data_IF_134185317226
#
_entry.id   IF_134185317226
#
_cell.length_a   1.000
_cell.length_b   1.000
_cell.length_c   1.000
_cell.angle_alpha   90.00
_cell.angle_beta   90.00
_cell.angle_gamma   90.00
#
_symmetry.space_group_name_H-M   'P 1'
#
loop_
_entity.id
_entity.type
_entity.pdbx_description
1 polymer ?
#
# COMPACT_ATOMS: atom_id res chain seq x y z
N UNK A 1 -28.69 -20.49 18.79
CA UNK A 1 -27.31 -21.27 18.86
C UNK A 1 -27.32 -22.55 18.77
N UNK A 2 -27.96 -23.52 19.47
CA UNK A 2 -27.86 -24.91 19.22
C UNK A 2 -28.62 -25.13 17.29
N UNK A 3 -29.44 -24.29 17.49
CA UNK A 3 -30.16 -24.66 15.71
C UNK A 3 -28.89 -24.18 14.87
N UNK A 4 -28.30 -23.42 14.45
CA UNK A 4 -26.97 -22.60 13.77
C UNK A 4 -25.79 -23.53 13.78
N UNK A 5 -25.59 -24.05 14.98
CA UNK A 5 -24.35 -24.95 14.84
C UNK A 5 -24.84 -26.74 14.67
N UNK A 6 -26.31 -27.31 14.93
CA UNK A 6 -26.58 -28.47 14.55
C UNK A 6 -26.34 -28.70 13.00
N UNK A 7 -26.37 -27.46 11.91
CA UNK A 7 -25.88 -27.33 10.94
C UNK A 7 -24.60 -27.71 10.45
N UNK A 8 -23.70 -26.67 11.22
CA UNK A 8 -22.33 -26.76 11.24
C UNK A 8 -21.94 -28.15 11.32
N UNK A 9 -22.26 -29.03 11.98
CA UNK A 9 -21.57 -30.31 12.23
C UNK A 9 -22.17 -31.56 11.49
N UNK A 10 -23.51 -31.58 11.04
CA UNK A 10 -23.92 -32.18 10.43
C UNK A 10 -23.70 -32.36 8.42
N UNK A 11 -22.93 -31.44 8.40
CA UNK A 11 -22.35 -30.88 6.62
C UNK A 11 -21.66 -31.72 6.07
N UNK A 12 -20.62 -32.53 6.85
CA UNK A 12 -19.77 -33.08 6.32
C UNK A 12 -19.67 -35.22 5.92
N UNK A 13 -20.46 -35.17 4.71
CA UNK A 13 -20.82 -36.56 4.07
C UNK A 13 -21.29 -36.14 3.08
N UNK A 14 -20.39 -36.71 1.35
CA UNK A 14 -20.49 -37.04 0.26
C UNK A 14 -20.37 -36.13 -0.94
N UNK A 15 -19.43 -35.61 -1.31
CA UNK A 15 -19.16 -35.47 -2.79
C UNK A 15 -18.07 -35.81 -3.37
N UNK A 16 -18.20 -37.30 -4.18
CA UNK A 16 -17.19 -38.21 -5.09
C UNK A 16 -16.72 -37.42 -5.97
N UNK A 17 -15.85 -36.91 -6.15
CA UNK A 17 -15.31 -36.56 -7.33
C UNK A 17 -15.01 -37.17 -8.37
N UNK A 18 -15.43 -36.66 -9.49
CA UNK A 18 -15.22 -37.29 -10.71
C UNK A 18 -13.84 -36.96 -11.51
N UNK A 19 -12.73 -37.13 -11.05
CA UNK A 19 -11.65 -36.75 -11.75
C UNK A 19 -11.68 -37.38 -13.41
N UNK A 20 -11.77 -35.78 -14.50
CA UNK A 20 -11.55 -36.09 -15.68
C UNK A 20 -10.41 -35.40 -16.19
N UNK A 21 -9.38 -35.99 -16.67
CA UNK A 21 -7.83 -35.41 -17.16
C UNK A 21 -8.67 -35.18 -18.73
N UNK A 22 -8.63 -33.81 -18.86
CA UNK A 22 -8.13 -33.36 -19.86
C UNK A 22 -6.59 -33.18 -20.49
N UNK A 23 -6.27 -33.79 -21.00
CA UNK A 23 -4.69 -33.88 -21.68
C UNK A 23 -5.39 -33.01 -23.17
N UNK A 24 -4.27 -32.11 -22.41
CA UNK A 24 -4.16 -30.60 -23.94
C UNK A 24 -2.86 -31.01 -24.47
N UNK A 25 -3.03 -31.75 -25.22
CA UNK A 25 -1.57 -31.51 -26.25
C UNK A 25 -1.11 -29.83 -26.90
N UNK A 26 -0.55 -29.46 -26.36
CA UNK A 26 0.05 -27.90 -26.90
C UNK A 26 1.64 -28.37 -27.34
N UNK A 27 1.56 -28.36 -29.03
CA UNK A 27 2.26 -28.73 -29.95
C UNK A 27 3.99 -27.85 -29.28
N UNK A 28 5.01 -28.78 -29.36
CA UNK A 28 6.37 -28.30 -29.21
C UNK A 28 6.78 -27.73 -30.59
N UNK A 29 6.31 -26.81 -31.07
CA UNK A 29 6.74 -26.44 -32.03
C UNK A 29 7.21 -24.34 -31.95
N UNK A 30 6.59 -24.14 -30.85
CA UNK A 30 7.19 -22.50 -30.56
C UNK A 30 8.65 -22.17 -30.03
N UNK A 31 9.16 -22.79 -29.42
CA UNK A 31 10.42 -22.67 -28.33
C UNK A 31 11.87 -22.84 -29.06
N UNK A 32 11.75 -22.80 -30.89
CA UNK A 32 12.87 -22.16 -31.45
C UNK A 32 12.73 -20.97 -32.16
N UNK A 33 11.68 -19.96 -32.20
CA UNK A 33 12.08 -18.68 -32.95
C UNK A 33 12.11 -17.32 -31.81
N UNK A 34 12.12 -17.72 -30.76
CA UNK A 34 12.56 -16.89 -29.85
C UNK A 34 14.13 -16.67 -29.60
N UNK A 35 15.18 -17.08 -30.16
CA UNK A 35 16.49 -16.58 -30.27
C UNK A 35 16.55 -15.30 -30.89
N UNK A 36 15.68 -14.53 -30.94
CA UNK A 36 15.82 -12.78 -31.29
C UNK A 36 16.84 -12.32 -30.85
N UNK A 37 18.52 -12.41 -31.40
CA UNK A 37 19.67 -11.59 -31.33
C UNK A 37 18.89 -10.39 -30.44
N UNK A 38 19.74 -10.41 -29.12
CA UNK A 38 19.90 -9.32 -28.23
C UNK A 38 21.05 -8.72 -29.00
N UNK A 39 20.28 -7.17 -30.03
CA UNK A 39 21.03 -6.31 -30.29
C UNK A 39 21.39 -5.53 -28.87
N UNK A 40 22.59 -5.83 -28.42
CA UNK A 40 22.99 -4.39 -27.51
C UNK A 40 22.73 -3.01 -27.87
N UNK A 41 21.51 -2.48 -27.32
CA UNK A 41 20.71 -1.44 -27.35
C UNK A 41 21.92 -0.55 -26.60
N UNK A 42 22.78 0.30 -27.64
CA UNK A 42 23.65 0.74 -27.65
C UNK A 42 22.96 2.56 -26.49
N UNK A 43 23.25 2.17 -25.55
CA UNK A 43 22.72 3.53 -24.87
C UNK A 43 23.56 4.84 -25.48
N UNK A 44 22.72 5.89 -25.45
CA UNK A 44 23.55 7.32 -25.93
C UNK A 44 24.36 7.60 -24.88
N UNK A 45 25.73 9.03 -25.34
CA UNK A 45 26.20 9.24 -24.27
C UNK A 45 25.71 10.03 -23.89
N UNK A 46 26.06 10.27 -22.44
CA UNK A 46 25.88 11.40 -21.35
C UNK A 46 25.10 12.54 -22.40
N UNK A 47 26.21 13.29 -22.96
CA UNK A 47 25.77 14.48 -23.68
C UNK A 47 24.74 14.42 -24.76
N UNK A 48 23.90 13.50 -24.85
CA UNK A 48 23.02 13.00 -25.69
C UNK A 48 22.06 12.78 -25.50
N UNK A 49 22.03 12.94 -23.94
CA UNK A 49 20.56 12.97 -23.00
C UNK A 49 19.87 13.83 -22.83
N UNK A 50 18.82 14.43 -23.44
CA UNK A 50 18.07 15.58 -22.66
C UNK A 50 17.35 15.51 -21.55
N UNK A 51 17.33 16.02 -20.53
CA UNK A 51 16.46 16.37 -19.30
C UNK A 51 15.37 17.31 -19.28
N UNK A 52 14.08 16.80 -18.54
CA UNK A 52 13.08 17.36 -18.12
C UNK A 52 12.43 17.07 -17.20
N UNK A 53 12.19 18.51 -16.21
CA UNK A 53 10.96 18.44 -15.02
C UNK A 53 9.94 18.56 -15.16
N UNK A 54 9.25 17.78 -14.95
CA UNK A 54 7.77 17.74 -15.23
C UNK A 54 7.17 18.02 -13.83
N UNK A 55 6.20 19.11 -13.61
CA UNK A 55 5.73 19.42 -12.53
C UNK A 55 3.91 19.21 -12.51
N UNK A 56 3.68 18.24 -11.65
CA UNK A 56 2.06 17.89 -11.79
C UNK A 56 1.12 19.26 -11.66
N UNK A 57 0.63 19.69 -11.94
CA UNK A 57 -0.52 20.50 -11.75
C UNK A 57 -1.99 19.87 -10.70
N UNK A 58 -1.59 18.57 -10.42
CA UNK A 58 -2.52 17.87 -9.71
C UNK A 58 -2.03 17.79 -8.61
N UNK A 59 -2.88 18.03 -7.29
CA UNK A 59 -2.61 17.85 -6.03
C UNK A 59 -3.51 16.37 -5.30
N UNK A 60 -4.19 15.32 -6.15
CA UNK A 60 -5.18 14.40 -6.15
C UNK A 60 -4.16 13.31 -6.70
N UNK A 61 -4.25 11.86 -5.43
CA UNK A 61 -3.13 11.02 -5.34
C UNK A 61 -3.28 10.08 -6.57
N UNK A 62 -4.37 9.57 -6.81
CA UNK A 62 -4.88 8.78 -7.59
C UNK A 62 -4.27 9.16 -9.54
N UNK A 63 -4.70 10.46 -9.38
CA UNK A 63 -4.25 11.20 -10.56
C UNK A 63 -2.64 11.62 -10.69
N UNK A 64 -1.81 11.91 -10.21
CA UNK A 64 -0.43 11.60 -9.54
C UNK A 64 0.06 10.45 -9.97
N UNK A 65 -0.43 9.25 -9.33
CA UNK A 65 0.25 7.81 -9.81
C UNK A 65 -0.12 7.01 -10.98
N UNK A 66 -1.31 7.47 -11.43
CA UNK A 66 -1.53 7.44 -12.86
C UNK A 66 -0.72 8.12 -13.45
N UNK A 67 -0.37 9.21 -13.79
CA UNK A 67 0.67 10.05 -14.25
C UNK A 67 1.86 9.33 -14.53
N UNK A 68 2.24 9.34 -13.13
CA UNK A 68 3.36 8.17 -12.91
C UNK A 68 3.55 6.51 -13.62
N UNK A 69 2.24 6.22 -13.67
CA UNK A 69 2.11 4.85 -14.29
C UNK A 69 2.14 4.98 -15.50
N UNK A 70 1.55 5.81 -16.55
CA UNK A 70 1.03 5.78 -17.81
C UNK A 70 2.24 6.70 -18.17
N UNK A 71 3.29 7.43 -17.47
CA UNK A 71 4.72 7.80 -18.19
C UNK A 71 5.53 6.68 -18.21
N UNK A 72 5.80 5.76 -17.42
CA UNK A 72 6.58 4.79 -17.40
C UNK A 72 6.36 3.53 -18.19
N UNK A 73 4.81 3.37 -18.73
CA UNK A 73 4.16 2.72 -19.69
C UNK A 73 4.56 3.21 -21.01
N UNK A 74 4.27 4.62 -21.53
CA UNK A 74 3.79 4.95 -22.31
C UNK A 74 5.74 6.10 -22.99
N UNK A 75 6.58 5.66 -21.89
CA UNK A 75 7.50 6.93 -22.64
C UNK A 75 8.43 6.71 -22.71
N UNK A 76 9.31 6.47 -23.79
CA UNK A 76 11.05 6.10 -24.14
C UNK A 76 11.54 7.12 -23.45
N UNK A 77 12.43 6.41 -22.42
CA UNK A 77 13.64 7.16 -22.04
C UNK A 77 15.05 6.82 -22.25
N UNK A 78 14.91 6.43 -23.42
CA UNK A 78 16.28 5.79 -24.00
C UNK A 78 17.55 7.06 -23.96
N UNK A 79 16.82 8.31 -24.22
CA UNK A 79 17.39 9.58 -25.03
C UNK A 79 16.89 10.75 -24.48
N UNK A 80 15.93 10.69 -23.25
CA UNK A 80 15.21 11.57 -22.61
C UNK A 80 14.94 10.97 -21.17
N UNK A 81 15.49 11.64 -20.35
CA UNK A 81 15.31 11.08 -19.07
C UNK A 81 14.21 12.37 -18.25
N UNK A 82 13.53 11.64 -17.62
CA UNK A 82 12.38 13.10 -16.82
C UNK A 82 12.37 12.76 -15.37
N UNK A 83 12.34 13.90 -14.60
CA UNK A 83 12.42 13.84 -13.17
C UNK A 83 10.58 14.43 -13.12
N UNK A 84 9.49 14.31 -12.46
CA UNK A 84 8.87 14.43 -12.21
C UNK A 84 8.72 15.26 -10.92
N UNK A 85 7.61 16.41 -10.49
CA UNK A 85 7.74 16.37 -8.95
C UNK A 85 6.14 16.86 -8.50
N UNK A 86 5.75 16.54 -7.43
CA UNK A 86 4.31 16.57 -7.85
C UNK A 86 4.04 16.40 -6.08
N UNK A 87 2.65 17.00 -5.64
CA UNK A 87 2.20 16.80 -4.35
C UNK A 87 0.89 16.33 -3.96
N UNK A 88 0.11 16.05 -2.79
CA UNK A 88 -0.82 15.93 -2.84
C UNK A 88 -1.94 16.10 -1.90
N UNK A 89 -3.01 15.93 -1.47
CA UNK A 89 -3.50 16.67 -0.45
C UNK A 89 -3.34 15.16 0.68
N UNK A 90 -3.93 15.55 1.75
CA UNK A 90 -3.42 14.34 2.91
C UNK A 90 -3.92 12.77 2.22
N UNK A 91 -3.64 12.06 2.13
CA UNK A 91 -3.49 10.60 2.02
C UNK A 91 -2.04 9.79 2.93
N UNK A 92 -2.67 8.79 2.57
CA UNK A 92 -1.76 7.42 2.90
C UNK A 92 -1.66 6.86 1.47
N UNK A 93 -0.53 6.33 1.05
CA UNK A 93 0.19 5.76 0.42
C UNK A 93 0.78 4.33 0.61
N UNK A 94 0.24 3.53 0.30
CA UNK A 94 0.86 2.04 0.83
C UNK A 94 1.96 1.24 -0.22
N UNK A 95 2.51 0.55 -0.04
CA UNK A 95 3.78 -0.13 -1.33
C UNK A 95 2.61 -1.41 -1.29
N UNK A 96 2.83 -1.75 -2.76
CA UNK A 96 2.07 -2.61 -3.86
C UNK A 96 1.97 -4.12 -2.93
N UNK A 97 3.12 -4.71 -2.14
CA UNK A 97 2.67 -5.74 -1.16
C UNK A 97 2.56 -5.96 0.28
N UNK A 98 1.76 -4.32 0.06
CA UNK A 98 1.58 -4.51 1.96
C UNK A 98 -0.22 -5.12 1.97
N UNK A 99 0.34 -4.58 3.30
CA UNK A 99 -1.54 -4.76 3.76
C UNK A 99 -1.87 -3.36 4.70
N UNK A 100 -2.99 -2.70 4.19
CA UNK A 100 -3.49 -1.47 4.35
C UNK A 100 -4.05 -1.57 5.78
N UNK A 101 -4.67 -2.75 6.64
CA UNK A 101 -5.04 -2.88 7.88
C UNK A 101 -4.25 -2.74 8.96
N UNK A 102 -2.37 -3.66 8.46
CA UNK A 102 -1.69 -3.33 9.22
C UNK A 102 -0.84 -2.27 9.22
N UNK A 103 -0.91 -1.59 8.22
CA UNK A 103 -0.08 -0.38 7.76
C UNK A 103 -0.21 0.95 7.65
N UNK A 104 -1.96 1.07 8.44
CA UNK A 104 -2.90 2.57 8.30
C UNK A 104 -3.76 2.08 8.96
N UNK A 105 -3.78 3.61 9.96
CA UNK A 105 -5.44 3.78 10.88
C UNK A 105 -6.66 3.84 10.03
N UNK A 106 -7.03 2.55 8.81
CA UNK A 106 -7.93 2.66 8.29
C UNK A 106 -9.53 3.44 9.03
N UNK A 107 -9.51 2.92 10.00
CA UNK A 107 -10.49 3.76 10.66
C UNK A 107 -10.99 5.29 10.70
N UNK A 108 -9.44 6.16 11.22
CA UNK A 108 -9.19 7.37 11.41
C UNK A 108 -9.18 8.05 10.00
N UNK A 109 -8.76 7.29 8.69
CA UNK A 109 -8.30 7.58 7.14
C UNK A 109 -9.79 8.08 6.70
N UNK A 110 -10.93 6.88 7.42
CA UNK A 110 -12.41 7.13 6.82
C UNK A 110 -13.04 8.71 7.39
N UNK A 111 -12.50 8.21 8.74
CA UNK A 111 -13.25 9.60 9.62
C UNK A 111 -12.54 10.92 9.40
N UNK A 112 -11.09 11.18 8.98
CA UNK A 112 -11.11 12.49 8.08
C UNK A 112 -10.60 12.37 6.91
N UNK A 113 -11.68 11.46 6.23
CA UNK A 113 -11.52 12.14 4.71
C UNK A 113 -9.90 11.84 4.00
N UNK A 114 -9.18 11.38 4.72
CA UNK A 114 -7.82 10.98 4.00
C UNK A 114 -7.68 9.68 3.13
N UNK A 115 -7.60 10.21 2.10
CA UNK A 115 -7.59 8.99 0.84
C UNK A 115 -6.95 7.72 1.37
N UNK A 116 -6.62 6.84 0.46
CA UNK A 116 -5.64 5.58 0.77
C UNK A 116 -5.48 4.90 -0.59
N UNK A 117 -4.58 5.16 -0.94
CA UNK A 117 -3.98 4.53 -1.87
C UNK A 117 -2.61 3.70 -2.33
N UNK A 118 -2.73 2.57 -3.16
CA UNK A 118 -1.91 1.96 -3.36
C UNK A 118 -1.39 1.92 -4.29
N UNK A 119 0.07 2.45 -4.66
CA UNK A 119 1.10 2.71 -5.48
C UNK A 119 1.66 1.45 -6.09
N UNK A 120 2.16 1.57 -7.68
CA UNK A 120 2.28 0.28 -7.96
C UNK A 120 3.92 0.00 -8.09
N UNK A 121 4.98 0.93 -7.04
CA UNK A 121 6.16 0.41 -6.63
C UNK A 121 6.13 -0.41 -5.18
N UNK A 122 7.11 -1.40 -5.13
CA UNK A 122 6.85 -1.62 -3.34
C UNK A 122 7.69 -0.78 -2.69
N UNK A 123 7.67 -1.20 -1.16
CA UNK A 123 8.38 -0.87 0.08
C UNK A 123 7.16 -0.35 1.14
N UNK A 124 7.71 0.48 1.99
CA UNK A 124 6.86 0.50 3.03
C UNK A 124 6.14 1.48 2.91
N UNK A 125 4.62 2.08 3.93
CA UNK A 125 3.68 3.03 3.70
C UNK A 125 3.90 4.42 4.51
N UNK A 126 3.98 5.40 3.41
CA UNK A 126 3.98 6.92 4.02
C UNK A 126 2.20 7.83 3.84
N UNK A 127 2.75 8.68 4.88
CA UNK A 127 1.74 9.92 4.56
C UNK A 127 1.89 10.79 3.55
N UNK A 128 1.40 11.33 3.19
CA UNK A 128 1.42 12.49 2.12
C UNK A 128 0.67 13.69 2.57
N UNK A 129 1.06 14.85 2.51
CA UNK A 129 0.33 16.35 2.36
C UNK A 129 0.88 17.70 1.93
N UNK A 130 0.63 18.55 1.36
CA UNK A 130 0.79 19.86 0.63
C UNK A 130 2.46 19.94 1.42
N UNK A 131 2.89 19.74 2.38
CA UNK A 131 4.00 19.95 2.93
C UNK A 131 5.03 18.76 2.48
N UNK A 132 4.51 17.96 1.87
CA UNK A 132 5.50 16.52 1.57
C UNK A 132 5.90 16.84 -0.13
N UNK A 133 6.70 17.00 -0.60
CA UNK A 133 7.57 16.90 -2.15
C UNK A 133 7.82 15.44 -2.58
N UNK A 134 6.98 14.72 -3.41
CA UNK A 134 7.19 13.91 -4.15
C UNK A 134 8.30 14.08 -5.20
N UNK A 135 9.30 12.82 -5.53
CA UNK A 135 10.15 13.20 -6.72
C UNK A 135 10.16 11.87 -7.64
N UNK A 136 10.18 11.78 -8.45
CA UNK A 136 10.26 10.43 -9.24
C UNK A 136 10.95 10.87 -10.21
N UNK A 137 12.32 9.62 -10.49
CA UNK A 137 13.12 10.02 -11.63
C UNK A 137 12.55 8.92 -12.56
N UNK A 138 12.58 9.06 -14.01
CA UNK A 138 12.08 7.93 -15.10
C UNK A 138 13.80 7.58 -15.83
N UNK A 139 14.26 6.13 -16.34
CA UNK A 139 15.37 6.40 -16.83
C UNK A 139 15.16 5.09 -18.03
N UNK A 140 16.20 4.60 -17.98
CA UNK A 140 16.35 2.74 -19.06
C UNK A 140 16.39 2.35 -17.42
N UNK A 141 16.24 1.12 -17.93
CA UNK A 141 16.66 -0.04 -16.79
C UNK A 141 17.73 0.15 -16.71
N UNK A 142 18.78 -0.19 -17.61
CA UNK A 142 20.16 -0.13 -17.68
C UNK A 142 20.90 1.31 -16.72
N UNK A 143 20.38 2.14 -16.83
CA UNK A 143 21.12 3.60 -16.10
C UNK A 143 20.45 3.80 -14.84
N UNK A 144 19.29 3.08 -14.35
CA UNK A 144 18.60 2.75 -12.90
C UNK A 144 19.74 2.74 -12.00
N UNK A 145 19.73 4.02 -11.10
CA UNK A 145 20.40 4.82 -9.90
C UNK A 145 20.21 5.27 -8.73
N UNK A 146 19.80 4.19 -7.89
CA UNK A 146 18.90 4.83 -6.55
C UNK A 146 19.80 5.94 -6.02
N UNK A 147 20.87 5.69 -6.05
CA UNK A 147 22.35 6.07 -5.03
C UNK A 147 22.76 7.62 -6.35
N UNK A 148 22.31 7.46 -6.88
CA UNK A 148 22.92 8.87 -8.00
C UNK A 148 21.85 9.83 -7.79
N UNK A 149 20.15 9.22 -7.57
CA UNK A 149 19.24 10.21 -7.55
C UNK A 149 19.38 10.78 -5.85
N UNK A 150 19.72 10.22 -4.80
CA UNK A 150 20.00 10.38 -3.69
C UNK A 150 20.75 11.32 -3.23
N UNK A 151 21.95 11.26 -3.78
CA UNK A 151 23.07 12.23 -4.16
C UNK A 151 22.66 13.65 -4.09
N UNK A 152 22.14 13.95 -5.54
CA UNK A 152 21.22 14.46 -6.37
C UNK A 152 20.82 15.25 -5.09
N UNK A 153 19.61 14.91 -4.66
CA UNK A 153 18.73 15.80 -3.87
C UNK A 153 19.58 16.50 -2.53
N UNK A 154 20.85 15.30 -2.08
CA UNK A 154 21.68 16.13 -1.08
C UNK A 154 22.55 17.35 -1.56
N UNK A 155 22.90 16.97 -2.47
CA UNK A 155 23.38 18.15 -3.38
C UNK A 155 22.54 19.53 -3.37
N UNK A 156 21.34 19.11 -3.88
CA UNK A 156 20.30 20.35 -3.83
C UNK A 156 20.28 20.75 -2.43
N UNK A 157 19.94 19.82 -1.36
CA UNK A 157 19.83 20.40 -0.41
C UNK A 157 21.21 21.16 0.48
N UNK A 158 22.41 20.99 0.38
CA UNK A 158 23.72 21.61 0.71
C UNK A 158 23.58 23.21 -0.14
N UNK A 159 23.48 22.76 -1.03
CA UNK A 159 23.70 23.85 -2.14
C UNK A 159 22.90 25.35 -2.38
N UNK A 160 21.37 24.61 -1.94
CA UNK A 160 20.27 25.50 -1.87
C UNK A 160 20.04 26.07 -0.94
N UNK A 161 20.36 25.43 0.50
CA UNK A 161 20.34 25.56 1.95
C UNK A 161 21.09 25.72 2.94
N UNK A 162 22.14 25.18 2.41
CA UNK A 162 23.45 24.72 3.05
C UNK A 162 22.92 23.61 4.27
N UNK A 163 21.79 22.85 3.92
CA UNK A 163 21.64 21.86 4.77
C UNK A 163 22.97 20.18 4.57
N UNK A 164 23.04 19.80 5.59
CA UNK A 164 23.95 18.80 5.69
C UNK A 164 23.27 17.22 5.91
N UNK A 165 23.28 16.31 5.12
CA UNK A 165 22.35 15.00 4.64
C UNK A 165 23.20 14.28 4.35
N UNK A 166 22.84 12.67 4.83
CA UNK A 166 23.61 11.60 4.36
C UNK A 166 22.35 10.56 3.82
N UNK A 167 23.07 9.84 3.49
CA UNK A 167 22.51 8.74 2.30
C UNK A 167 22.59 7.53 3.35
N UNK A 168 21.66 6.92 4.07
CA UNK A 168 21.83 6.01 5.11
C UNK A 168 22.14 4.47 4.10
N UNK A 169 22.42 3.69 4.72
CA UNK A 169 22.62 1.96 4.22
C UNK A 169 20.93 1.34 3.85
N UNK A 170 20.12 2.56 4.34
CA UNK A 170 18.60 2.00 3.60
C UNK A 170 17.92 2.94 2.48
N UNK A 171 19.19 3.25 2.01
CA UNK A 171 18.72 4.52 1.11
C UNK A 171 17.91 5.54 1.33
N UNK A 172 17.60 5.73 3.19
CA UNK A 172 16.74 7.04 3.09
C UNK A 172 18.20 8.16 3.06
N UNK A 173 17.46 10.06 2.68
CA UNK A 173 18.19 10.73 3.26
C UNK A 173 17.68 11.02 5.17
N UNK A 174 18.93 11.26 5.75
CA UNK A 174 19.11 11.38 6.68
C UNK A 174 19.60 13.04 7.04
N UNK A 175 18.97 13.22 8.03
CA UNK A 175 20.02 14.87 8.79
C UNK A 175 20.22 14.68 10.36
N UNK A 176 20.80 15.25 10.40
CA UNK A 176 21.48 15.61 12.30
C UNK A 176 21.08 13.50 12.77
N UNK A 177 22.31 12.68 12.26
CA UNK A 177 22.94 11.56 12.08
C UNK A 177 21.30 10.52 12.35
N UNK A 178 20.35 11.02 12.65
CA UNK A 178 19.26 10.07 12.79
C UNK A 178 17.94 10.70 12.42
N UNK A 179 17.56 11.46 11.88
CA UNK A 179 16.37 11.88 11.43
C UNK A 179 16.30 11.82 10.07
N UNK A 180 15.14 11.27 9.35
CA UNK A 180 14.47 10.52 8.35
C UNK A 180 13.95 11.78 7.68
N UNK A 181 14.18 12.37 6.41
CA UNK A 181 13.62 13.45 5.88
C UNK A 181 12.95 12.73 4.75
N UNK A 182 13.70 11.83 3.80
CA UNK A 182 13.13 10.99 2.72
C UNK A 182 12.76 9.68 2.99
N UNK A 183 11.43 8.80 2.31
CA UNK A 183 11.19 7.73 2.02
C UNK A 183 11.71 7.25 0.53
N UNK A 184 11.92 6.12 0.20
CA UNK A 184 12.27 5.69 -1.33
C UNK A 184 11.53 4.57 -1.63
N UNK A 185 11.44 4.44 -3.07
CA UNK A 185 10.79 3.34 -3.57
C UNK A 185 11.26 3.28 -5.10
N UNK A 186 10.84 2.07 -5.77
CA UNK A 186 11.30 1.52 -7.09
C UNK A 186 10.46 0.95 -7.47
N UNK A 187 10.13 1.27 -9.11
CA UNK A 187 9.68 -0.06 -9.87
C UNK A 187 10.93 -0.01 -11.21
N UNK A 188 11.14 -1.28 -10.74
CA UNK A 188 12.38 -2.05 -12.17
C UNK A 188 11.17 -2.54 -13.36
N UNK A 189 11.18 -2.17 -14.40
CA UNK A 189 10.62 -2.98 -15.63
C UNK A 189 11.79 -3.73 -16.61
N UNK A 190 11.60 -4.51 -17.50
CA UNK A 190 12.60 -5.00 -18.22
C UNK A 190 12.81 -3.84 -19.39
N UNK A 191 12.56 -2.20 -19.98
CA UNK A 191 12.93 -1.18 -20.42
C UNK A 191 13.44 -0.40 -19.95
N UNK A 192 12.21 -0.12 -18.38
CA UNK A 192 11.78 1.16 -17.86
C UNK A 192 12.45 1.21 -16.47
N UNK A 193 12.46 2.00 -16.38
CA UNK A 193 12.60 2.13 -14.38
C UNK A 193 12.32 3.50 -14.00
N UNK A 194 11.42 3.52 -12.29
CA UNK A 194 11.60 4.71 -11.61
C UNK A 194 11.93 4.23 -10.69
N UNK A 195 12.30 5.54 -9.88
CA UNK A 195 13.00 5.70 -8.65
C UNK A 195 12.25 6.81 -8.15
N UNK A 196 11.02 6.93 -7.10
CA UNK A 196 10.51 7.65 -6.50
C UNK A 196 10.97 8.04 -4.78
N UNK A 197 11.02 9.20 -4.48
CA UNK A 197 11.09 9.56 -2.98
C UNK A 197 10.22 10.70 -2.64
N UNK A 198 9.79 10.59 -1.18
CA UNK A 198 9.36 11.54 -0.52
C UNK A 198 10.15 12.67 -0.26
N UNK A 199 9.80 14.24 0.39
CA UNK A 199 10.86 14.94 1.47
C UNK A 199 10.00 15.38 2.04
N UNK A 200 10.11 15.17 3.25
CA UNK A 200 8.99 15.89 4.31
C UNK A 200 9.65 17.22 4.72
N UNK A 201 8.82 18.51 3.87
CA UNK A 201 9.52 19.41 3.91
C UNK A 201 8.49 20.65 5.24
N UNK A 202 7.53 20.25 5.31
CA UNK A 202 6.11 20.83 6.32
C UNK A 202 5.04 20.08 6.43
N UNK A 203 5.56 18.57 6.84
CA UNK A 203 3.92 17.75 6.32
C UNK A 203 4.26 18.05 7.88
N UNK A 204 2.41 17.81 8.04
CA UNK A 204 1.61 17.91 9.67
C UNK A 204 1.60 16.47 9.93
N UNK A 205 3.21 16.48 10.80
CA UNK A 205 3.72 15.30 12.39
C UNK A 205 3.07 14.99 12.94
N UNK A 206 1.43 15.59 13.35
CA UNK A 206 -0.03 15.07 14.20
C UNK A 206 -0.57 13.77 13.11
N UNK A 207 -1.00 14.30 11.71
CA UNK A 207 -1.70 13.34 11.09
C UNK A 207 -1.09 12.15 10.78
N UNK A 208 0.57 12.51 10.41
CA UNK A 208 1.26 11.61 9.53
C UNK A 208 1.48 10.28 11.06
N UNK A 209 1.48 10.61 12.46
CA UNK A 209 1.46 9.68 13.44
C UNK A 209 -0.17 9.10 13.62
N UNK A 210 -0.86 9.97 13.46
CA UNK A 210 -2.11 9.35 13.86
C UNK A 210 -2.69 8.01 12.33
N UNK A 211 -2.54 8.74 11.61
CA UNK A 211 -2.34 7.71 9.94
C UNK A 211 -1.84 6.65 9.63
N UNK A 212 -0.25 6.51 10.59
CA UNK A 212 0.31 5.15 10.69
C UNK A 212 0.42 4.81 11.80
N UNK A 213 -0.38 5.21 12.55
CA UNK A 213 -0.20 4.31 14.05
C UNK A 213 -0.58 2.97 13.60
N UNK A 214 0.27 1.79 14.15
CA UNK A 214 -0.01 0.77 14.04
C UNK A 214 -0.75 0.53 15.64
N UNK A 215 -1.96 -0.64 15.15
CA UNK A 215 -2.63 -0.92 16.45
C UNK A 215 -2.06 -2.52 16.50
N UNK A 216 -2.59 -3.18 17.49
CA UNK A 216 -2.10 -4.86 17.63
C UNK A 216 -3.35 -5.32 17.35
N UNK A 217 -3.68 -6.16 16.03
CA UNK A 217 -4.83 -6.60 15.63
C UNK A 217 -4.62 -8.15 15.54
N UNK A 218 -3.46 -8.05 16.23
CA UNK A 218 -3.66 -9.80 15.88
C UNK A 218 -3.33 -10.70 14.26
N UNK A 219 -3.16 -9.69 13.46
CA UNK A 219 -2.92 -10.03 12.13
C UNK A 219 -1.58 -10.72 11.93
N UNK A 220 -1.82 -11.68 11.48
CA UNK A 220 -0.59 -12.75 11.11
C UNK A 220 -0.48 -12.61 9.15
N UNK A 221 0.88 -11.95 8.64
CA UNK A 221 0.57 -11.89 7.35
C UNK A 221 2.27 -12.18 6.78
N UNK A 222 2.16 -12.44 5.79
CA UNK A 222 3.75 -12.03 5.00
C UNK A 222 3.85 -11.09 4.54
N UNK A 223 2.72 -10.36 4.08
CA UNK A 223 3.38 -9.07 3.48
C UNK A 223 4.42 -8.02 3.84
N UNK A 224 4.88 -6.75 3.48
CA UNK A 224 5.85 -6.79 3.82
C UNK A 224 5.80 -5.25 4.41
N UNK A 225 6.39 -5.09 5.59
CA UNK A 225 5.92 -4.60 6.80
C UNK A 225 7.03 -2.83 6.69
N UNK A 226 6.33 -1.85 7.08
CA UNK A 226 6.94 -0.98 7.20
C UNK A 226 7.85 -0.84 8.34
N UNK A 227 9.54 -0.37 8.33
CA UNK A 227 10.32 0.15 9.03
C UNK A 227 9.68 1.07 9.79
N UNK A 228 9.59 1.31 10.65
CA UNK A 228 9.38 2.58 11.38
C UNK A 228 10.75 3.83 11.74
N UNK A 229 10.57 5.12 11.42
CA UNK A 229 11.89 5.92 11.86
C UNK A 229 11.32 6.91 12.08
N UNK A 230 12.70 7.28 13.01
CA UNK A 230 12.60 9.01 13.68
C UNK A 230 12.30 10.01 12.02
N UNK A 231 11.47 10.86 12.18
CA UNK A 231 11.16 11.94 11.23
C UNK A 231 11.62 13.31 11.33
N UNK A 232 11.91 14.19 10.96
CA UNK A 232 11.35 15.39 10.61
C UNK A 232 11.49 15.97 9.46
N UNK A 233 10.76 17.40 9.77
CA UNK A 233 10.58 18.12 8.26
C UNK A 233 11.57 18.92 8.34
N UNK A 234 12.54 19.32 6.85
CA UNK A 234 12.97 20.18 6.36
C UNK A 234 13.02 21.67 7.47
N UNK A 235 12.06 21.97 7.29
CA UNK A 235 11.53 23.28 7.72
C UNK A 235 12.02 23.61 9.31
N UNK A 236 11.70 22.20 10.15
CA UNK A 236 12.27 22.45 11.23
C UNK A 236 13.71 22.42 11.68
N UNK A 237 14.81 22.05 10.32
CA UNK A 237 15.76 22.36 10.23
C UNK A 237 16.86 23.63 9.85
N UNK A 238 15.79 24.11 8.73
CA UNK A 238 16.11 25.38 8.00
C UNK A 238 15.02 26.29 7.73
N UNK A 239 14.05 26.95 8.31
CA UNK A 239 12.96 27.65 8.05
C UNK A 239 12.97 28.32 6.93
N UNK A 240 13.98 28.67 5.91
CA UNK A 240 13.92 29.06 4.45
C UNK A 240 13.39 28.14 3.47
N UNK A 241 13.21 26.63 4.04
CA UNK A 241 13.47 26.12 3.17
C UNK A 241 11.71 26.18 3.05
N UNK A 242 10.85 25.84 1.51
CA UNK A 242 9.77 25.89 1.52
C UNK A 242 9.53 24.74 0.55
N UNK A 243 8.57 24.39 0.14
CA UNK A 243 7.96 23.28 -1.32
C UNK A 243 8.65 23.62 -2.43
N UNK A 244 7.99 25.01 -2.52
CA UNK A 244 8.40 25.99 -3.77
C UNK A 244 9.83 25.65 -4.24
N UNK A 245 10.33 26.19 -3.19
CA UNK A 245 12.04 26.50 -3.25
C UNK A 245 12.35 25.14 -3.29
N UNK A 246 12.24 24.25 -2.96
CA UNK A 246 13.28 23.11 -2.88
C UNK A 246 13.05 22.36 -4.15
N UNK A 247 11.42 22.48 -4.71
CA UNK A 247 10.92 21.75 -6.20
C UNK A 247 11.86 22.58 -7.07
N UNK A 248 12.30 23.57 -7.24
CA UNK A 248 12.88 24.40 -8.14
C UNK A 248 14.55 24.21 -7.93
N UNK A 249 15.24 24.06 -7.05
CA UNK A 249 16.59 24.06 -6.54
C UNK A 249 16.56 22.42 -6.51
N UNK A 250 16.10 21.62 -6.33
CA UNK A 250 16.06 19.90 -6.78
C UNK A 250 16.05 20.33 -8.54
N UNK A 251 15.37 20.84 -9.19
CA UNK A 251 15.08 20.50 -10.47
C UNK A 251 16.24 21.11 -11.27
N UNK A 252 16.48 22.04 -10.56
CA UNK A 252 17.84 22.65 -11.55
C UNK A 252 19.01 21.78 -11.19
N UNK A 253 19.34 21.33 -9.95
CA UNK A 253 20.37 20.42 -9.65
C UNK A 253 20.40 19.16 -10.39
N UNK A 254 19.10 18.65 -11.09
CA UNK A 254 18.99 17.96 -11.85
C UNK A 254 19.02 18.03 -13.48
N UNK A 255 18.66 19.40 -13.96
CA UNK A 255 19.28 19.82 -15.31
C UNK A 255 20.61 20.26 -15.47
N UNK A 256 21.48 20.38 -14.61
CA UNK A 256 23.09 20.63 -14.60
C UNK A 256 23.64 19.33 -14.05
N UNK A 257 22.63 18.19 -13.68
CA UNK A 257 24.13 17.14 -13.26
C UNK A 257 24.88 16.55 -14.59
N UNK A 258 26.40 16.78 -14.04
CA UNK A 258 27.47 16.30 -14.81
C UNK A 258 27.30 17.39 -16.32
N UNK A 259 26.77 18.47 -15.91
CA UNK A 259 27.40 19.74 -17.52
C UNK A 259 28.72 20.06 -17.32
N UNK A 260 28.73 20.66 -15.58
CA UNK A 260 30.40 20.99 -15.38
C UNK A 260 31.42 20.22 -16.40
N UNK A 261 31.34 18.91 -16.10
CA UNK A 261 32.45 17.96 -16.40
C UNK A 261 32.55 17.47 -17.74
N UNK A 262 31.74 18.51 -18.91
CA UNK A 262 32.21 18.33 -20.09
C UNK A 262 32.99 19.42 -20.87
N UNK A 263 33.43 19.02 -21.91
CA UNK A 263 34.82 19.71 -22.39
C UNK A 263 34.06 21.13 -22.78
N UNK A 264 33.20 21.35 -23.00
CA UNK A 264 32.64 22.63 -23.00
C UNK A 264 31.75 23.54 -22.05
N UNK A 265 31.93 22.79 -21.23
CA UNK A 265 31.74 23.44 -19.68
C UNK A 265 30.26 23.03 -19.33
N UNK A 266 29.39 22.14 -20.81
CA UNK A 266 28.18 21.42 -20.75
C UNK A 266 27.42 22.26 -21.40
N UNK A 267 27.47 23.59 -22.13
CA UNK A 267 26.98 24.71 -22.56
C UNK A 267 25.78 23.73 -23.88
N UNK A 268 26.58 22.69 -24.70
CA UNK A 268 25.58 22.31 -25.78
C UNK A 268 24.70 21.31 -25.20
N UNK A 269 25.09 20.86 -23.79
CA UNK A 269 24.26 20.21 -22.68
C UNK A 269 22.71 21.33 -22.34
N UNK A 270 22.92 21.61 -21.85
CA UNK A 270 22.31 23.10 -21.43
C UNK A 270 21.59 23.28 -22.44
N UNK A 271 21.23 23.94 -23.67
CA UNK A 271 20.76 24.27 -24.60
C UNK A 271 19.96 23.12 -25.32
N UNK A 272 20.34 22.30 -25.01
CA UNK A 272 19.32 21.05 -25.28
C UNK A 272 18.37 20.63 -24.23
N UNK A 273 18.20 21.00 -23.31
CA UNK A 273 17.60 20.79 -21.74
C UNK A 273 15.83 21.11 -22.11
N UNK A 274 14.96 20.70 -21.84
CA UNK A 274 13.62 21.14 -21.83
C UNK A 274 13.07 21.57 -20.96
N UNK A 275 13.99 22.21 -19.65
CA UNK A 275 13.87 22.65 -18.58
C UNK A 275 12.77 22.05 -17.94
N UNK A 276 12.05 23.45 -17.10
CA UNK A 276 10.58 22.58 -16.27
C UNK A 276 9.47 22.98 -17.48
N UNK A 277 8.46 22.33 -17.03
CA UNK A 277 7.25 21.90 -17.72
C UNK A 277 6.35 21.66 -16.57
N UNK A 278 5.34 22.61 -16.68
CA UNK A 278 3.85 22.12 -15.43
C UNK A 278 3.03 21.60 -16.92
N UNK A 279 2.77 20.22 -16.32
CA UNK A 279 1.53 18.91 -16.81
C UNK A 279 0.69 19.25 -16.16
N UNK A 280 -0.77 18.72 -16.70
CA UNK A 280 -2.46 18.84 -16.40
C UNK A 280 -2.36 17.29 -16.92
N UNK A 281 -2.26 16.73 -15.89
CA UNK A 281 -2.66 15.25 -15.76
C UNK A 281 -3.93 15.29 -15.97
N UNK A 282 -4.36 15.47 -17.81
CA UNK A 282 -5.69 15.33 -17.96
C UNK A 282 -5.80 13.96 -18.98
N UNK A 283 -6.73 13.35 -18.93
CA UNK A 283 -6.46 12.36 -20.79
C UNK A 283 -6.61 13.11 -22.21
N UNK A 284 -6.92 14.41 -21.83
CA UNK A 284 -6.42 15.36 -23.36
C UNK A 284 -5.01 15.24 -23.40
N UNK A 285 -4.12 15.33 -21.93
CA UNK A 285 -2.54 15.39 -22.40
C UNK A 285 -2.10 14.19 -22.34
N UNK A 286 -2.80 12.90 -21.47
CA UNK A 286 -2.03 11.60 -21.62
C UNK A 286 -3.01 10.67 -21.39
N UNK A 287 -3.57 10.24 -22.96
CA UNK A 287 -4.55 9.57 -23.39
C UNK A 287 -4.70 8.34 -22.99
N UNK A 288 -5.86 7.63 -22.25
CA UNK A 288 -5.71 6.69 -20.94
C UNK A 288 -5.77 6.56 -20.03
N UNK A 289 -5.26 8.15 -19.04
CA UNK A 289 -4.59 8.49 -17.84
C UNK A 289 -6.13 8.46 -16.75
N UNK A 290 -7.40 8.36 -17.48
CA UNK A 290 -8.46 8.24 -16.70
C UNK A 290 -9.10 7.15 -16.28
N UNK A 291 -8.65 5.97 -17.09
CA UNK A 291 -8.71 4.33 -17.26
C UNK A 291 -8.26 4.01 -15.95
N UNK A 292 -6.35 4.47 -15.95
CA UNK A 292 -5.45 3.93 -15.22
C UNK A 292 -5.61 4.64 -13.38
N UNK A 293 -6.26 6.01 -13.20
CA UNK A 293 -6.99 6.37 -12.59
C UNK A 293 -7.98 5.89 -11.70
N UNK A 294 -8.84 5.53 -12.50
CA UNK A 294 -10.62 5.01 -11.79
C UNK A 294 -9.60 3.22 -11.22
N UNK A 295 -8.72 2.38 -12.31
CA UNK A 295 -8.36 1.51 -11.69
C UNK A 295 -7.94 1.29 -10.34
N UNK A 296 -6.74 2.30 -9.93
CA UNK A 296 -6.11 3.11 -8.61
C UNK A 296 -7.16 3.46 -7.53
N UNK A 297 -8.21 4.12 -7.90
CA UNK A 297 -9.51 4.35 -7.20
C UNK A 297 -10.22 3.00 -6.46
N UNK A 298 -10.16 1.63 -7.17
CA UNK A 298 -11.17 0.71 -6.67
C UNK A 298 -10.68 0.06 -5.17
N UNK A 299 -11.51 -0.65 -4.57
CA UNK A 299 -11.37 -1.22 -4.15
C UNK A 299 -10.73 -2.62 -4.03
N UNK A 300 -10.70 -3.23 -5.14
CA UNK A 300 -9.85 -4.10 -5.47
C UNK A 300 -8.56 -4.30 -5.77
N UNK A 301 -8.31 -2.86 -6.02
CA UNK A 301 -6.76 -2.75 -5.94
C UNK A 301 -6.04 -1.99 -5.02
N UNK A 302 -7.09 -1.16 -4.11
CA UNK A 302 -6.22 -0.52 -2.36
C UNK A 302 -6.52 -1.84 -1.94
N UNK A 303 -7.24 -2.77 -1.55
CA UNK A 303 -7.76 -4.01 -0.62
C UNK A 303 -7.37 -4.75 -0.46
N UNK A 304 -7.83 -5.71 -2.23
CA UNK A 304 -7.74 -6.77 -2.79
C UNK A 304 -6.98 -7.01 -3.72
N UNK A 305 -5.96 -6.41 -3.19
CA UNK A 305 -4.14 -6.61 -3.52
C UNK A 305 -3.43 -7.17 -2.39
N UNK A 306 -4.23 -7.35 -1.34
CA UNK A 306 -2.74 -7.36 -0.14
C UNK A 306 -2.83 -8.87 -0.22
N UNK A 307 -1.43 -9.03 0.36
CA UNK A 307 -1.32 -10.84 0.48
C UNK A 307 -1.97 -11.34 1.42
N UNK A 308 -2.14 -12.94 1.54
CA UNK A 308 -2.91 -13.29 2.22
C UNK A 308 -2.55 -13.14 4.06
N UNK A 309 -3.83 -13.03 4.58
CA UNK A 309 -3.60 -12.48 6.15
C UNK A 309 -5.16 -13.57 7.18
N UNK A 310 -4.41 -13.86 8.55
CA UNK A 310 -5.68 -14.41 9.52
C UNK A 310 -5.31 -12.88 10.60
N UNK A 311 -7.04 -12.96 11.00
CA UNK A 311 -6.81 -12.31 12.33
C UNK A 311 -7.11 -13.00 13.13
N UNK A 312 -6.66 -13.27 14.63
CA UNK A 312 -6.90 -13.68 15.37
C UNK A 312 -6.79 -13.30 16.74
N UNK A 313 -7.92 -12.94 17.45
CA UNK A 313 -8.59 -12.33 18.88
C UNK A 313 -8.85 -13.29 19.59
N UNK A 314 -8.66 -13.13 21.11
CA UNK A 314 -9.35 -13.59 22.00
C UNK A 314 -10.28 -12.72 23.01
N UNK A 315 -11.09 -12.80 23.44
CA UNK A 315 -12.40 -12.22 24.08
C UNK A 315 -12.90 -13.48 25.71
N UNK A 316 -12.48 -12.50 26.48
CA UNK A 316 -12.55 -13.18 27.63
C UNK A 316 -14.18 -13.14 27.71
N UNK A 317 -14.95 -14.56 28.41
CA UNK A 317 -16.20 -14.49 28.15
C UNK A 317 -16.36 -13.95 29.69
N UNK A 318 -17.60 -13.27 30.04
CA UNK A 318 -18.49 -12.66 30.78
C UNK A 318 -19.07 -14.19 32.18
N UNK A 319 -18.86 -14.60 33.20
CA UNK A 319 -19.04 -15.60 34.04
C UNK A 319 -20.50 -15.76 34.01
N UNK A 320 -21.57 -14.82 33.84
CA UNK A 320 -23.00 -14.59 33.69
C UNK A 320 -22.91 -16.03 32.23
N UNK A 321 -22.42 -15.67 31.21
CA UNK A 321 -22.64 -16.35 30.25
C UNK A 321 -22.35 -17.58 30.18
N UNK A 322 -21.48 -18.15 31.21
CA UNK A 322 -20.80 -19.33 31.32
C UNK A 322 -22.07 -20.32 31.72
N UNK A 323 -21.83 -21.83 31.95
CA UNK A 323 -22.70 -22.42 32.95
C UNK A 323 -22.34 -22.59 34.32
N UNK A 324 -23.88 -22.26 34.77
CA UNK A 324 -23.30 -21.89 36.26
C UNK A 324 -23.58 -23.37 37.64
N UNK A 325 -23.75 -24.18 36.98
CA UNK A 325 -23.16 -25.58 37.41
C UNK A 325 -21.48 -26.52 36.88
N UNK A 326 -20.97 -25.53 36.22
CA UNK A 326 -18.94 -25.50 36.25
C UNK A 326 -18.46 -24.96 36.89
N UNK A 327 -17.21 -25.07 37.83
CA UNK A 327 -16.11 -24.25 38.44
C UNK A 327 -15.61 -24.40 37.26
N UNK A 328 -14.84 -23.02 36.75
CA UNK A 328 -13.83 -23.07 35.76
C UNK A 328 -12.57 -22.63 36.48
N UNK A 329 -11.22 -23.47 36.30
CA UNK A 329 -10.00 -23.05 37.09
C UNK A 329 -9.41 -21.85 36.30
N UNK A 330 -9.88 -21.31 35.36
CA UNK A 330 -9.30 -19.95 34.15
C UNK A 330 -10.19 -19.41 34.13
N UNK A 331 -9.93 -18.22 33.62
CA UNK A 331 -10.72 -17.36 32.55
C UNK A 331 -11.36 -18.29 31.31
N UNK A 332 -12.79 -18.10 30.51
CA UNK A 332 -12.82 -18.77 29.45
C UNK A 332 -12.37 -18.19 28.48
N UNK A 333 -12.02 -18.25 27.38
CA UNK A 333 -11.62 -17.27 26.19
C UNK A 333 -12.89 -17.73 25.03
N UNK A 334 -13.17 -17.12 24.23
CA UNK A 334 -13.22 -17.15 23.09
C UNK A 334 -12.47 -17.00 21.39
N UNK A 335 -12.13 -17.77 21.42
CA UNK A 335 -11.28 -17.32 20.28
C UNK A 335 -11.86 -16.87 18.99
N UNK A 336 -11.93 -15.93 18.12
CA UNK A 336 -12.16 -15.55 16.79
C UNK A 336 -11.24 -15.68 15.81
N UNK A 337 -11.01 -16.63 14.64
CA UNK A 337 -10.12 -16.20 13.72
C UNK A 337 -10.41 -16.23 12.43
N UNK A 338 -10.20 -14.90 11.56
CA UNK A 338 -10.83 -14.66 9.87
C UNK A 338 -9.50 -14.90 8.71
N UNK A 339 -9.95 -15.52 7.96
CA UNK A 339 -8.72 -15.65 7.08
C UNK A 339 -9.20 -14.97 5.84
N UNK A 340 -8.30 -14.15 5.35
CA UNK A 340 -8.56 -12.82 4.65
C UNK A 340 -7.77 -13.22 3.23
N UNK A 341 -8.52 -13.81 2.06
CA UNK A 341 -7.50 -13.65 1.03
C UNK A 341 -8.18 -13.07 -0.06
N UNK A 342 -7.07 -11.66 -0.84
CA UNK A 342 -7.20 -10.65 -1.21
C UNK A 342 -8.43 -9.71 -1.00
N UNK A 343 -8.60 -9.46 0.09
CA UNK A 343 -9.51 -8.89 0.87
C UNK A 343 -10.93 -9.59 0.95
N UNK A 344 -10.95 -10.55 0.72
CA UNK A 344 -12.25 -11.15 0.89
C UNK A 344 -11.66 -12.06 2.07
N UNK A 345 -13.11 -12.11 3.09
CA UNK A 345 -13.23 -13.19 4.01
C UNK A 345 -13.36 -14.83 2.93
N UNK A 346 -12.00 -15.35 3.40
CA UNK A 346 -12.23 -16.85 2.83
C UNK A 346 -12.77 -18.16 3.92
N UNK A 347 -12.42 -17.52 5.34
CA UNK A 347 -12.43 -18.18 6.06
C UNK A 347 -12.83 -17.69 7.50
N UNK A 348 -13.84 -18.18 8.37
CA UNK A 348 -14.25 -17.71 9.71
C UNK A 348 -14.10 -19.05 10.63
N UNK A 349 -13.35 -19.44 11.77
CA UNK A 349 -13.26 -20.02 12.93
C UNK A 349 -13.91 -19.47 14.24
N UNK A 350 -14.19 -20.62 14.98
CA UNK A 350 -14.32 -19.64 16.26
C UNK A 350 -13.71 -20.93 17.46
N UNK A 351 -12.93 -20.89 18.35
CA UNK A 351 -12.47 -21.82 19.60
C UNK A 351 -13.51 -21.47 20.34
N UNK A 352 -14.35 -22.31 20.91
CA UNK A 352 -15.66 -22.05 21.63
C UNK A 352 -15.03 -22.82 22.97
N UNK A 353 -14.92 -21.79 24.14
CA UNK A 353 -14.83 -22.79 25.29
C UNK A 353 -15.73 -23.27 26.11
N UNK A 354 -15.22 -24.18 27.04
CA UNK A 354 -16.38 -24.95 27.88
C UNK A 354 -17.39 -23.82 28.66
N UNK A 355 -18.60 -24.44 28.50
CA UNK A 355 -19.62 -23.40 29.25
C UNK A 355 -19.84 -22.50 28.33
N UNK A 356 -19.87 -22.38 27.00
CA UNK A 356 -20.31 -21.23 26.45
C UNK A 356 -21.64 -22.26 26.12
N UNK A 357 -22.05 -23.00 25.18
CA UNK A 357 -22.67 -23.43 24.53
C UNK A 357 -23.32 -24.53 25.43
N UNK A 358 -24.32 -23.96 25.40
CA UNK A 358 -25.90 -25.00 26.09
C UNK A 358 -25.64 -26.42 25.94
N UNK A 359 -25.35 -26.73 24.20
CA UNK A 359 -25.10 -28.11 24.00
C UNK A 359 -24.04 -29.13 24.53
N UNK A 360 -22.95 -28.52 25.41
CA UNK A 360 -22.03 -28.56 26.07
C UNK A 360 -20.79 -29.02 25.27
N UNK A 361 -20.84 -28.17 23.69
CA UNK A 361 -19.87 -28.41 22.75
C UNK A 361 -18.61 -27.31 23.36
N UNK A 362 -17.30 -27.98 22.85
CA UNK A 362 -16.56 -26.57 23.14
C UNK A 362 -15.27 -27.52 21.79
N UNK A 363 -14.39 -26.41 21.72
CA UNK A 363 -13.46 -26.83 20.53
C UNK A 363 -13.43 -25.80 19.27
N UNK A 364 -12.64 -26.10 18.87
CA UNK A 364 -12.76 -25.49 17.13
C UNK A 364 -14.41 -26.10 16.23
N UNK A 365 -15.09 -24.71 15.97
CA UNK A 365 -15.99 -24.74 15.00
C UNK A 365 -15.47 -23.18 13.74
N UNK A 366 -16.10 -24.31 12.18
CA UNK A 366 -16.17 -23.46 11.65
C UNK A 366 -17.31 -22.81 11.02
N UNK A 367 -17.65 -21.60 10.95
CA UNK A 367 -18.52 -20.80 10.83
C UNK A 367 -18.98 -20.36 9.27
N UNK A 368 -19.75 -21.48 8.73
CA UNK A 368 -20.18 -21.20 7.47
C UNK A 368 -21.23 -20.66 7.40
N UNK A 369 -20.80 -19.26 6.95
CA UNK A 369 -21.83 -18.27 6.37
C UNK A 369 -21.78 -17.31 5.67
N UNK A 370 -22.75 -16.72 5.71
CA UNK A 370 -22.80 -15.61 4.76
C UNK A 370 -21.99 -14.42 4.72
N UNK A 371 -20.50 -14.61 5.75
CA UNK A 371 -19.06 -13.97 5.27
C UNK A 371 -18.58 -14.43 4.46
N UNK A 372 -18.51 -15.76 4.60
CA UNK A 372 -17.18 -15.88 3.31
C UNK A 372 -18.07 -15.74 1.72
N UNK A 373 -16.76 -14.82 1.57
CA UNK A 373 -16.84 -14.33 0.13
C UNK A 373 -17.02 -12.73 0.23
N UNK A 374 -17.27 -12.52 0.94
CA UNK A 374 -17.34 -10.89 1.60
C UNK A 374 -16.21 -10.44 1.94
N UNK A 375 -16.55 -9.28 1.31
CA UNK A 375 -14.96 -7.90 1.51
C UNK A 375 -14.89 -7.94 2.89
N UNK A 376 -13.86 -7.90 3.31
CA UNK A 376 -13.18 -7.81 5.16
C UNK A 376 -13.23 -6.19 5.18
N UNK A 377 -14.51 -6.32 5.56
CA UNK A 377 -15.15 -4.18 6.01
C UNK A 377 -16.70 -4.42 6.93
N UNK A 378 -16.66 -3.76 7.63
CA UNK A 378 -17.78 -3.45 8.21
C UNK A 378 -18.72 -3.84 8.23
N UNK A 379 -18.80 -3.65 6.70
CA UNK A 379 -20.04 -4.32 6.19
C UNK A 379 -20.72 -5.91 6.24
N UNK A 380 -19.62 -6.34 6.46
CA UNK A 380 -19.93 -7.63 6.07
C UNK A 380 -20.46 -8.47 7.55
N UNK A 381 -20.49 -7.37 8.72
CA UNK A 381 -20.90 -7.72 9.91
C UNK A 381 -22.07 -7.43 9.97
N UNK A 382 -22.76 -6.08 9.12
CA UNK A 382 -24.31 -6.19 9.12
C UNK A 382 -24.78 -6.98 8.62
N UNK A 383 -24.40 -7.94 7.70
CA UNK A 383 -24.68 -9.09 6.69
C UNK A 383 -24.84 -10.07 7.72
N UNK A 384 -23.80 -10.29 8.89
CA UNK A 384 -23.74 -11.45 9.97
C UNK A 384 -24.83 -11.28 10.92
N UNK A 385 -25.34 -10.37 11.36
CA UNK A 385 -26.16 -9.40 12.21
C UNK A 385 -27.75 -9.96 11.78
N UNK A 386 -27.76 -9.10 10.60
CA UNK A 386 -28.78 -9.53 9.57
C UNK A 386 -29.25 -11.28 9.44
N UNK A 387 -28.08 -11.97 9.37
CA UNK A 387 -28.15 -13.79 9.05
C UNK A 387 -28.72 -13.76 10.86
N UNK A 388 -28.10 -14.01 11.51
CA UNK A 388 -28.34 -14.38 12.92
C UNK A 388 -30.21 -13.65 13.36
N UNK A 389 -30.52 -12.49 12.88
CA UNK A 389 -32.01 -12.19 12.88
C UNK A 389 -32.97 -12.39 12.46
N UNK A 390 -32.70 -13.55 10.89
CA UNK A 390 -33.18 -14.49 9.90
C UNK A 390 -33.56 -15.62 9.88
N UNK A 391 -33.19 -16.43 11.20
CA UNK A 391 -33.30 -17.56 11.70
C UNK A 391 -34.34 -18.00 12.39
N UNK A 392 -35.55 -18.36 11.59
CA UNK A 392 -36.95 -19.04 11.39
C UNK A 392 -37.97 -17.72 10.75
N UNK A 393 -38.51 -17.07 10.44
CA UNK A 393 -39.00 -16.36 10.11
C UNK A 393 -39.81 -15.34 10.78
N UNK A 394 -39.22 -15.35 12.22
CA UNK A 394 -39.88 -14.43 13.00
C UNK A 394 -38.58 -13.52 12.99
N UNK A 395 -38.76 -12.22 13.82
CA UNK A 395 -37.38 -11.77 14.22
C UNK A 395 -37.49 -11.72 15.64
N UNK A 396 -35.98 -12.50 16.15
CA UNK A 396 -36.02 -13.24 17.56
C UNK A 396 -35.42 -12.23 17.97
N UNK A 397 -35.06 -11.47 18.92
CA UNK A 397 -34.09 -10.60 19.98
C UNK A 397 -32.74 -12.13 19.85
N UNK A 398 -31.88 -11.27 19.63
CA UNK A 398 -30.68 -12.35 19.95
C UNK A 398 -30.08 -12.15 21.92
N UNK A 399 -30.26 -13.81 21.95
CA UNK A 399 -29.70 -13.93 23.66
C UNK A 399 -28.74 -13.20 23.69
N UNK A 400 -28.30 -12.99 25.15
CA UNK A 400 -27.27 -12.76 25.18
C UNK A 400 -25.78 -12.97 24.88
N UNK A 401 -26.19 -14.55 24.62
CA UNK A 401 -24.80 -15.28 24.57
C UNK A 401 -24.35 -14.81 22.77
N UNK A 402 -25.65 -14.87 21.96
CA UNK A 402 -25.46 -14.46 20.76
C UNK A 402 -25.05 -13.37 20.51
N UNK A 403 -25.39 -11.81 21.40
CA UNK A 403 -25.21 -10.47 21.39
C UNK A 403 -23.79 -10.33 21.57
N UNK A 404 -23.13 -11.07 22.77
CA UNK A 404 -21.56 -11.45 23.13
C UNK A 404 -20.88 -11.59 21.69
N UNK A 405 -21.19 -12.77 21.16
CA UNK A 405 -20.65 -13.25 19.94
C UNK A 405 -20.40 -12.15 18.81
N UNK A 406 -21.68 -11.48 18.49
CA UNK A 406 -22.05 -10.30 17.52
C UNK A 406 -20.63 -9.43 17.64
N UNK A 407 -21.10 -8.79 18.90
CA UNK A 407 -19.80 -8.03 19.64
C UNK A 407 -18.42 -8.40 19.84
N UNK A 408 -18.13 -9.63 19.73
CA UNK A 408 -16.64 -9.85 19.96
C UNK A 408 -16.53 -9.73 17.95
N UNK A 409 -17.06 -10.42 17.15
CA UNK A 409 -17.20 -10.55 15.46
C UNK A 409 -16.77 -9.17 15.50
N UNK A 410 -17.53 -7.92 15.78
CA UNK A 410 -18.09 -6.31 15.50
C UNK A 410 -16.12 -5.95 16.17
N UNK A 411 -16.02 -6.25 17.18
CA UNK A 411 -14.25 -5.65 17.24
C UNK A 411 -13.28 -6.34 16.37
N UNK A 412 -13.55 -7.22 15.72
CA UNK A 412 -12.69 -8.06 15.12
C UNK A 412 -12.58 -6.98 13.41
N UNK A 413 -13.80 -7.39 13.36
CA UNK A 413 -13.97 -6.37 11.93
C UNK A 413 -13.81 -4.51 11.95
N UNK A 414 -13.70 -4.01 12.55
CA UNK A 414 -13.85 -2.58 13.38
C UNK A 414 -12.59 -2.38 13.88
N UNK A 415 -11.89 -3.04 14.30
CA UNK A 415 -10.30 -2.69 14.70
C UNK A 415 -9.46 -3.08 13.85
N UNK A 416 -9.84 -3.12 12.74
CA UNK A 416 -8.98 -3.35 11.60
C UNK A 416 -9.35 -2.33 10.83
#
# INVERSE_FOLDING_TARGET
>A
MASIMRKVVMGNMLVMVGLTRRTSSRSLTTAKNLAMKKEERKLPKEGEITKSVFMSQSTDIYTNLALEDWMYKNMDFSNHHVMMVWRNEPCVVIGRHQNPWLEANVPFLAEREIALARRNSGGGTVYHDRGNLNITFFTPRERYNRKNNLELIKRALYRGFGIKSEVNVRDDIIVGDKYKVSGTAAKLGRLSAYHHCTLLVNANKADLRKSLAKRDHGIQTNATPSTPSPVVNLVDVDNKVTVDTLQTTIGYEYLRTRALSLEDGGQSLISKQRGFQFVNPTDEWFPGLDEIRSGLQTWDWSFGRTPLFTVSRKFAVPAELLEPSKVYSATQELVISCTVEKGIISDVTLNIPPGLMESGFYGEASVITQLKGKRFTSEALNALQEAMMRHHGDVHELDDKEQFVAKCFDQVVNTV
#
